data_IF_935564765330
#
_entry.id   IF_935564765330
#
_cell.length_a   1.000
_cell.length_b   1.000
_cell.length_c   1.000
_cell.angle_alpha   90.00
_cell.angle_beta   90.00
_cell.angle_gamma   90.00
#
_symmetry.space_group_name_H-M   'P 1'
#
loop_
_entity.id
_entity.type
_entity.pdbx_description
1 polymer ?
#
# COMPACT_ATOMS: atom_id res chain seq x y z
N UNK A 1 22.03 9.25 -25.38
CA UNK A 1 20.43 8.63 -25.06
C UNK A 1 20.88 8.07 -24.08
N UNK A 2 20.36 8.44 -22.54
CA UNK A 2 20.30 7.22 -21.91
C UNK A 2 18.68 6.61 -21.74
N UNK A 3 18.85 5.19 -22.08
CA UNK A 3 17.61 4.38 -22.21
C UNK A 3 17.02 4.02 -21.03
N UNK A 4 15.71 4.76 -20.34
CA UNK A 4 15.50 4.65 -19.14
C UNK A 4 15.22 3.23 -18.94
N UNK A 5 14.99 2.38 -18.00
CA UNK A 5 15.03 0.98 -17.70
C UNK A 5 13.71 0.81 -17.32
N UNK A 6 12.86 -0.53 -17.83
CA UNK A 6 11.46 -0.88 -17.20
C UNK A 6 11.16 -0.37 -15.96
N UNK A 7 12.06 -0.58 -15.21
CA UNK A 7 11.25 -0.46 -13.53
C UNK A 7 11.44 1.76 -13.43
N UNK A 8 12.03 2.70 -14.09
CA UNK A 8 12.30 3.93 -14.74
C UNK A 8 10.56 4.39 -14.83
N UNK A 9 10.17 3.64 -16.02
CA UNK A 9 9.38 4.27 -16.58
C UNK A 9 7.86 3.82 -16.01
N UNK A 10 7.71 2.55 -15.55
CA UNK A 10 6.84 2.01 -14.58
C UNK A 10 6.39 3.23 -13.27
N UNK A 11 8.07 3.43 -12.37
CA UNK A 11 7.96 4.48 -11.50
C UNK A 11 7.39 5.95 -11.89
N UNK A 12 7.98 6.16 -13.29
CA UNK A 12 6.95 7.65 -14.05
C UNK A 12 5.63 7.73 -14.41
N UNK A 13 5.25 6.88 -14.29
CA UNK A 13 3.31 6.61 -14.41
C UNK A 13 3.11 6.44 -13.51
N UNK A 14 3.30 5.76 -12.18
CA UNK A 14 2.48 5.64 -10.94
C UNK A 14 3.14 7.36 -10.64
N UNK A 15 4.13 8.06 -10.99
CA UNK A 15 4.28 9.35 -10.79
C UNK A 15 3.57 10.33 -11.14
N UNK A 16 3.48 10.29 -12.55
CA UNK A 16 2.19 10.66 -12.84
C UNK A 16 0.82 10.89 -12.86
N UNK A 17 0.71 9.53 -12.50
CA UNK A 17 -0.54 9.38 -11.49
C UNK A 17 -0.66 10.41 -10.44
N UNK A 18 0.46 10.46 -9.20
CA UNK A 18 0.19 11.01 -7.99
C UNK A 18 0.64 12.87 -7.97
N UNK A 19 0.57 12.77 -9.36
CA UNK A 19 1.30 15.00 -9.23
C UNK A 19 0.29 15.21 -8.45
N UNK A 20 1.09 16.43 -7.98
CA UNK A 20 0.29 17.14 -6.72
C UNK A 20 -0.33 16.31 -5.35
N UNK A 21 0.20 15.46 -5.40
CA UNK A 21 -0.12 15.13 -3.81
C UNK A 21 1.27 14.91 -3.08
N UNK A 22 1.26 15.68 -1.49
CA UNK A 22 2.78 15.04 -1.10
C UNK A 22 2.63 13.75 -0.30
N UNK A 23 2.98 12.84 -1.38
CA UNK A 23 3.66 11.74 -0.83
C UNK A 23 4.58 11.09 -0.91
N UNK A 24 5.45 9.97 -0.09
CA UNK A 24 7.04 10.25 -0.65
C UNK A 24 7.06 9.30 -0.85
N UNK A 25 8.35 9.70 -1.67
CA UNK A 25 8.89 8.96 -2.62
C UNK A 25 8.91 7.22 -2.13
N UNK A 26 9.53 7.17 -1.20
CA UNK A 26 8.93 5.73 -1.01
C UNK A 26 8.02 4.71 -0.93
N UNK A 27 7.07 5.69 -0.63
CA UNK A 27 5.34 5.10 -0.78
C UNK A 27 4.53 5.13 -2.52
N UNK A 28 5.59 5.74 -3.20
CA UNK A 28 5.04 5.82 -4.43
C UNK A 28 6.33 4.78 -4.98
N UNK A 29 7.37 4.25 -4.97
CA UNK A 29 7.61 3.24 -5.55
C UNK A 29 6.88 2.15 -4.79
N UNK A 30 6.42 2.07 -3.57
CA UNK A 30 5.61 0.97 -2.66
C UNK A 30 4.42 0.90 -4.03
N UNK A 31 3.76 1.29 -4.37
CA UNK A 31 2.33 1.66 -4.75
C UNK A 31 2.31 1.04 -6.44
N UNK A 32 3.80 1.51 -7.01
CA UNK A 32 4.29 0.87 -8.30
C UNK A 32 4.94 -0.06 -8.45
N UNK A 33 5.13 -1.10 -7.25
CA UNK A 33 5.38 -2.43 -7.07
C UNK A 33 4.43 -3.33 -7.23
N UNK A 34 3.33 -2.71 -6.25
CA UNK A 34 1.97 -3.24 -5.76
C UNK A 34 1.38 -3.52 -7.01
N UNK A 35 1.17 -2.50 -8.18
CA UNK A 35 0.37 -2.03 -8.91
C UNK A 35 0.94 -3.38 -10.68
N UNK A 36 1.88 -3.22 -10.54
CA UNK A 36 2.98 -4.32 -11.14
C UNK A 36 3.24 -5.23 -10.90
N UNK A 37 2.83 -5.67 -9.56
CA UNK A 37 3.11 -7.46 -9.13
C UNK A 37 4.72 -7.04 -8.96
N UNK A 38 5.50 -6.27 -8.53
CA UNK A 38 6.89 -6.47 -8.98
C UNK A 38 7.53 -7.16 -7.26
N UNK A 39 8.33 -7.66 -7.44
CA UNK A 39 8.99 -8.17 -5.72
C UNK A 39 9.21 -7.02 -4.90
N UNK A 40 9.09 -6.52 -3.67
CA UNK A 40 9.29 -5.66 -2.51
C UNK A 40 10.31 -5.65 -2.34
N UNK A 41 10.96 -4.37 -2.24
CA UNK A 41 12.35 -4.39 -1.24
C UNK A 41 12.21 -4.46 0.09
N UNK A 42 13.78 -4.90 1.00
CA UNK A 42 13.58 -4.82 2.00
C UNK A 42 13.05 -3.83 2.89
N UNK A 43 13.11 -2.86 2.58
CA UNK A 43 13.08 -1.58 3.57
C UNK A 43 10.86 -1.22 3.24
N UNK A 44 10.88 -1.62 1.82
CA UNK A 44 9.61 -1.68 1.81
C UNK A 44 8.97 -2.54 2.09
N UNK A 45 9.14 -3.90 2.95
CA UNK A 45 8.64 -5.06 3.60
C UNK A 45 8.46 -4.63 5.14
N UNK A 46 9.73 -4.10 5.74
CA UNK A 46 9.76 -3.80 6.80
C UNK A 46 8.94 -2.38 7.38
N UNK A 47 8.70 -1.46 6.20
CA UNK A 47 8.67 -0.13 6.50
C UNK A 47 6.52 -0.38 6.44
N UNK A 48 5.95 -1.07 5.72
CA UNK A 48 4.76 -1.61 5.76
C UNK A 48 4.27 -2.78 6.21
N UNK A 49 4.93 -3.29 6.82
CA UNK A 49 4.50 -4.31 7.61
C UNK A 49 3.90 -5.68 7.28
N UNK A 50 5.24 -5.86 5.98
CA UNK A 50 4.59 -7.47 5.03
C UNK A 50 5.54 -8.33 5.67
N UNK A 51 4.79 -9.10 6.40
CA UNK A 51 5.39 -10.34 6.86
C UNK A 51 5.01 -11.45 6.42
N UNK A 52 3.91 -11.82 5.98
CA UNK A 52 3.22 -12.59 4.98
C UNK A 52 2.97 -12.42 3.67
N UNK A 53 2.26 -13.24 2.81
CA UNK A 53 1.69 -13.12 1.64
C UNK A 53 0.18 -12.80 1.78
N UNK A 54 -0.09 -12.83 2.74
CA UNK A 54 -1.52 -12.29 2.93
C UNK A 54 -1.48 -10.58 3.27
N UNK A 55 0.04 -10.28 4.11
CA UNK A 55 -0.26 -9.12 4.26
C UNK A 55 -0.08 -8.20 2.53
N UNK A 56 0.65 -9.32 2.01
CA UNK A 56 0.85 -8.64 0.60
C UNK A 56 -0.56 -8.32 -0.24
N UNK A 57 -1.68 -9.48 -0.04
CA UNK A 57 -2.49 -9.20 -0.64
C UNK A 57 -3.38 -8.33 -0.47
N UNK A 58 -3.25 -8.54 1.23
CA UNK A 58 -4.55 -7.36 2.00
C UNK A 58 -3.84 -5.61 1.26
N UNK A 59 -2.89 -5.68 1.10
CA UNK A 59 -2.62 -4.19 0.56
C UNK A 59 -2.66 -3.71 -0.64
N UNK A 60 -2.07 -5.54 -1.67
CA UNK A 60 -2.70 -5.03 -2.75
C UNK A 60 -4.32 -4.57 -3.31
N UNK A 61 -5.32 -5.43 -2.51
CA UNK A 61 -6.65 -5.24 -2.86
C UNK A 61 -7.03 -4.07 -2.04
N UNK A 62 -6.61 -3.43 -1.12
CA UNK A 62 -6.91 -2.44 -0.52
C UNK A 62 -6.26 -0.84 -1.00
N UNK A 63 -5.20 -0.86 -1.94
CA UNK A 63 -5.38 -0.19 -3.31
C UNK A 63 -5.44 0.38 -4.49
N UNK A 64 -5.64 -1.36 -5.15
CA UNK A 64 -6.22 -1.87 -6.29
C UNK A 64 -7.25 -3.40 -6.44
N UNK A 65 -8.91 -2.34 -5.76
CA UNK A 65 -9.45 -3.04 -5.98
C UNK A 65 -9.92 -3.15 -7.35
N UNK A 66 -9.96 -4.76 -7.46
CA UNK A 66 -10.45 -5.30 -9.17
C UNK A 66 -11.70 -5.20 -8.95
N UNK A 67 -12.33 -4.40 -8.69
CA UNK A 67 -13.99 -4.44 -8.50
C UNK A 67 -14.36 -5.12 -10.35
N UNK A 68 -15.01 -6.10 -10.19
CA UNK A 68 -15.38 -6.90 -11.81
C UNK A 68 -16.15 -6.77 -12.26
N UNK A 69 -17.38 -5.61 -10.78
CA UNK A 69 -18.56 -5.31 -11.72
C UNK A 69 -18.83 -3.53 -11.83
N UNK A 70 -17.30 -3.21 -11.51
CA UNK A 70 -17.90 -1.42 -11.58
C UNK A 70 -16.18 -0.72 -11.99
N UNK A 71 -15.30 -1.43 -12.34
CA UNK A 71 -13.93 -0.37 -12.57
C UNK A 71 -13.75 0.51 -13.98
N UNK A 72 -14.45 -0.38 -15.02
CA UNK A 72 -13.51 -0.08 -16.55
C UNK A 72 -14.56 1.45 -17.09
N UNK A 73 -15.21 1.90 -16.74
CA UNK A 73 -16.00 2.96 -16.90
C UNK A 73 -16.20 4.52 -16.83
N UNK A 74 -15.07 4.57 -15.95
CA UNK A 74 -14.76 6.08 -15.49
C UNK A 74 -13.29 6.02 -14.62
N UNK A 75 -12.58 6.00 -15.81
CA UNK A 75 -11.01 6.02 -15.43
C UNK A 75 -10.53 7.29 -14.45
N UNK A 76 -11.05 8.37 -15.12
CA UNK A 76 -10.62 9.84 -13.86
C UNK A 76 -11.64 9.40 -12.67
N UNK A 77 -12.41 8.28 -12.48
CA UNK A 77 -13.60 7.87 -10.99
C UNK A 77 -12.32 6.98 -10.71
N UNK A 78 -11.67 5.98 -10.89
CA UNK A 78 -10.84 5.22 -10.69
C UNK A 78 -9.68 5.64 -10.17
N UNK A 79 -9.08 6.31 -11.00
CA UNK A 79 -7.68 7.45 -10.58
C UNK A 79 -8.47 8.18 -9.45
N UNK A 80 -9.18 9.27 -9.21
CA UNK A 80 -9.14 9.84 -8.42
C UNK A 80 -9.69 9.16 -6.42
N UNK A 81 -9.99 7.86 -6.63
CA UNK A 81 -10.39 6.46 -5.58
C UNK A 81 -8.86 6.46 -5.13
N UNK A 82 -8.37 5.86 -6.01
CA UNK A 82 -6.96 5.09 -5.68
C UNK A 82 -5.91 6.61 -5.22
N UNK A 83 -5.97 7.55 -5.82
CA UNK A 83 -5.12 9.05 -5.31
C UNK A 83 -5.57 9.02 -3.94
N UNK A 84 -6.90 8.98 -3.43
CA UNK A 84 -7.52 9.03 -1.83
C UNK A 84 -6.56 8.01 -1.42
N UNK A 85 -6.96 6.57 -1.90
CA UNK A 85 -6.13 5.39 -0.97
C UNK A 85 -4.51 5.53 -0.86
N UNK A 86 -4.20 6.09 -1.85
CA UNK A 86 -2.55 6.51 -1.70
C UNK A 86 -2.09 7.39 -0.30
N UNK A 87 -2.78 8.74 -0.26
CA UNK A 87 -2.84 9.36 0.57
C UNK A 87 -2.84 8.73 2.08
N UNK A 88 -4.10 8.43 2.12
CA UNK A 88 -4.47 7.45 3.34
C UNK A 88 -3.14 6.36 3.91
N UNK A 89 -2.72 5.60 2.45
CA UNK A 89 -1.48 4.82 2.70
C UNK A 89 -0.24 5.53 3.19
N UNK A 90 0.30 6.92 2.86
CA UNK A 90 1.61 7.41 2.99
C UNK A 90 1.25 7.77 4.62
N UNK A 91 -0.22 8.49 4.63
CA UNK A 91 -0.26 8.49 6.31
C UNK A 91 -0.40 7.46 7.59
N UNK A 92 0.01 6.44 6.55
CA UNK A 92 -0.48 5.06 7.96
C UNK A 92 1.18 4.20 7.63
N UNK A 93 2.09 4.86 6.56
CA UNK A 93 3.68 4.61 6.72
C UNK A 93 4.14 4.26 8.14
N UNK A 94 4.56 3.12 8.20
CA UNK A 94 5.20 2.99 9.67
C UNK A 94 4.54 2.77 11.22
N UNK A 95 2.72 2.68 10.76
CA UNK A 95 2.10 2.53 11.90
C UNK A 95 1.21 1.07 11.05
N UNK A 96 1.14 -0.27 12.42
CA UNK A 96 0.48 -1.16 11.72
C UNK A 96 -0.74 -1.25 11.48
N UNK A 97 -1.17 -0.47 13.06
CA UNK A 97 -3.00 -0.06 13.68
C UNK A 97 -3.53 0.80 12.31
N UNK A 98 -2.87 1.51 11.43
CA UNK A 98 -3.24 2.36 10.70
C UNK A 98 -3.37 1.51 9.14
N UNK A 99 -2.19 1.26 9.24
CA UNK A 99 -2.10 -0.20 7.81
C UNK A 99 -3.57 -0.99 8.37
N UNK A 100 -3.77 -1.41 9.23
CA UNK A 100 -4.59 -2.34 9.34
C UNK A 100 -6.17 -1.82 9.05
N UNK A 101 -6.44 -0.52 9.90
CA UNK A 101 -7.32 0.15 9.41
C UNK A 101 -7.78 0.42 8.13
N UNK A 102 -6.68 0.74 7.24
CA UNK A 102 -7.06 1.05 5.59
C UNK A 102 -7.25 -0.15 4.91
N UNK A 103 -6.80 -1.49 5.36
CA UNK A 103 -7.35 -2.47 4.86
C UNK A 103 -8.79 -2.95 4.95
N UNK A 104 -9.40 -3.01 6.35
CA UNK A 104 -10.16 -3.18 6.59
C UNK A 104 -11.29 -2.17 5.88
N UNK A 105 -11.08 -1.42 5.66
CA UNK A 105 -11.49 -0.20 5.17
C UNK A 105 -12.12 -0.57 3.56
N UNK A 106 -11.27 -0.68 2.81
CA UNK A 106 -10.73 -0.83 1.59
C UNK A 106 -10.52 -2.36 0.80
N UNK A 107 -10.87 -3.22 1.73
CA UNK A 107 -10.25 -4.78 1.06
C UNK A 107 -11.23 -5.79 2.99
N UNK A 108 -12.23 -5.41 2.72
CA UNK A 108 -12.72 -6.43 4.33
C UNK A 108 -12.67 -7.71 4.06
N UNK A 109 -12.80 -8.35 3.28
CA UNK A 109 -12.39 -9.39 2.94
C UNK A 109 -10.95 -10.20 3.93
N UNK A 110 -10.39 -9.44 3.45
CA UNK A 110 -8.94 -9.70 4.43
C UNK A 110 -8.60 -8.65 6.37
N UNK A 111 -10.01 -8.33 5.95
CA UNK A 111 -10.28 -7.76 7.87
C UNK A 111 -10.23 -8.10 9.02
N UNK A 112 -9.34 -9.64 8.73
CA UNK A 112 -8.83 -10.24 10.03
C UNK A 112 -7.09 -9.96 9.65
N UNK A 113 -6.16 -9.30 8.79
CA UNK A 113 -5.23 -9.22 8.53
C UNK A 113 -4.62 -8.41 9.53
N UNK A 114 -3.41 -8.08 10.40
CA UNK A 114 -3.22 -7.47 11.57
C UNK A 114 -1.67 -7.04 10.86
N UNK A 115 -1.45 -5.26 10.49
CA UNK A 115 0.17 -5.26 10.63
C UNK A 115 0.52 -4.56 11.52
N UNK A 116 1.82 -4.97 11.73
CA UNK A 116 2.55 -4.87 12.61
C UNK A 116 3.82 -3.82 11.81
N UNK A 117 4.87 -3.07 12.41
CA UNK A 117 5.95 -2.40 11.87
C UNK A 117 6.93 -2.61 12.70
N UNK A 118 7.95 -2.53 12.18
CA UNK A 118 9.40 -2.40 13.51
C UNK A 118 9.11 -0.74 13.84
N UNK A 119 8.76 -0.27 13.11
CA UNK A 119 8.85 1.28 13.97
C UNK A 119 7.47 0.89 15.06
N UNK A 120 6.17 0.42 14.80
CA UNK A 120 5.67 0.10 16.39
C UNK A 120 6.09 -0.50 17.26
N UNK A 121 7.36 -0.94 16.98
CA UNK A 121 8.21 -1.81 18.08
C UNK A 121 9.07 -0.56 18.87
N UNK A 122 9.69 0.02 17.98
CA UNK A 122 11.07 1.36 18.24
C UNK A 122 10.01 2.70 19.37
N UNK A 123 8.82 2.83 18.75
CA UNK A 123 7.92 3.79 19.41
C UNK A 123 6.90 2.95 20.57
N UNK A 124 7.51 1.45 20.86
CA UNK A 124 6.53 1.27 22.32
C UNK A 124 4.80 1.07 21.90
N UNK A 125 4.52 0.88 20.41
CA UNK A 125 3.23 0.74 20.60
C UNK A 125 2.79 -0.67 19.95
N UNK A 126 3.23 -1.71 20.46
CA UNK A 126 3.27 -2.89 20.19
C UNK A 126 1.57 -3.73 20.69
N UNK A 127 0.68 -3.75 20.14
CA UNK A 127 -0.45 -4.31 20.54
C UNK A 127 -0.01 -5.96 21.56
N UNK A 128 -0.28 -5.77 22.96
CA UNK A 128 -0.44 -6.90 23.42
C UNK A 128 -1.18 -7.13 22.71
N UNK A 129 -0.96 -8.86 22.22
CA UNK A 129 -1.77 -9.81 21.62
C UNK A 129 -2.31 -10.70 23.18
N UNK A 130 -3.43 -10.20 23.68
CA UNK A 130 -3.41 -11.01 24.74
C UNK A 130 -3.99 -12.42 24.18
N UNK A 131 -3.05 -13.09 23.97
CA UNK A 131 -2.72 -14.72 24.46
C UNK A 131 -4.01 -15.54 25.09
N UNK A 132 -5.08 -15.52 23.96
CA UNK A 132 -5.75 -16.34 24.62
C UNK A 132 -5.32 -17.87 24.83
N UNK A 133 -5.09 -18.24 26.46
CA UNK A 133 -4.69 -19.07 27.14
C UNK A 133 -6.22 -20.01 27.25
#
# INVERSE_FOLDING_TARGET
MTELSSDELLNLTVKRMLVGLAVRPLTQHFVSRLLWDLPLTPPQLVDFGIDSKDHYRALRAALINDDPNGGAQDQAGYKRELRKRVVELDKAYGHGPKLTALVKKYAPEYGAVVFTTSWDVLAGRVIEEKSAV
#
